data_IF_112955904762
#
_entry.id   IF_112955904762
#
_cell.length_a   1.000
_cell.length_b   1.000
_cell.length_c   1.000
_cell.angle_alpha   90.00
_cell.angle_beta   90.00
_cell.angle_gamma   90.00
#
_symmetry.space_group_name_H-M   'P 1'
#
loop_
_entity.id
_entity.type
_entity.pdbx_description
1 polymer ?
#
# COMPACT_ATOMS: atom_id res chain seq x y z
N UNK A 1 8.70 4.44 25.57
CA UNK A 1 8.96 4.11 24.07
C UNK A 1 10.02 5.30 23.47
N UNK A 2 10.57 4.90 22.83
CA UNK A 2 12.01 5.86 22.19
C UNK A 2 10.91 6.23 20.60
N UNK A 3 10.89 8.17 20.70
CA UNK A 3 10.31 8.69 19.94
C UNK A 3 11.04 7.96 18.81
N UNK A 4 12.39 8.46 18.80
CA UNK A 4 13.00 8.50 17.58
C UNK A 4 13.42 7.26 17.06
N UNK A 5 13.47 6.30 18.14
CA UNK A 5 13.30 4.71 17.47
C UNK A 5 11.66 4.46 16.46
N UNK A 6 11.00 5.16 16.79
CA UNK A 6 9.50 4.28 16.55
C UNK A 6 9.48 5.22 15.08
N UNK A 7 9.91 6.34 14.98
CA UNK A 7 10.10 7.10 13.67
C UNK A 7 11.18 6.54 12.79
N UNK A 8 11.96 6.39 13.12
CA UNK A 8 13.49 5.72 12.21
C UNK A 8 12.93 4.29 11.75
N UNK A 9 12.09 3.69 12.57
CA UNK A 9 11.30 2.47 12.51
C UNK A 9 10.29 2.39 11.23
N UNK A 10 9.81 3.49 11.26
CA UNK A 10 8.50 3.32 10.28
C UNK A 10 9.57 4.17 8.99
N UNK A 11 10.30 4.89 8.94
CA UNK A 11 11.40 5.54 7.81
C UNK A 11 12.28 4.32 7.45
N UNK A 12 12.19 3.38 7.92
CA UNK A 12 12.90 2.22 7.53
C UNK A 12 11.89 1.26 6.42
N UNK A 13 11.06 1.46 7.02
CA UNK A 13 9.74 0.55 6.21
C UNK A 13 9.33 1.32 4.70
N UNK A 14 9.58 2.76 4.89
CA UNK A 14 9.05 3.73 3.70
C UNK A 14 10.14 3.42 2.57
N UNK A 15 11.48 3.02 3.42
CA UNK A 15 12.79 3.23 2.64
C UNK A 15 12.80 2.18 1.17
N UNK A 16 11.75 1.36 1.11
CA UNK A 16 11.46 0.28 0.00
C UNK A 16 10.51 1.16 -1.22
N UNK A 17 11.66 0.97 -2.27
CA UNK A 17 10.60 1.89 -3.11
C UNK A 17 8.83 1.64 -3.76
N UNK A 18 8.85 0.05 -3.10
CA UNK A 18 8.10 -0.47 -3.43
C UNK A 18 6.45 -0.50 -2.44
N UNK A 19 6.81 -0.59 -1.24
CA UNK A 19 6.13 0.07 -0.04
C UNK A 19 5.64 1.80 -0.09
N UNK A 20 6.83 2.11 -1.07
CA UNK A 20 6.46 3.78 -0.96
C UNK A 20 5.45 4.28 -1.77
N UNK A 21 5.96 2.99 -2.75
CA UNK A 21 4.94 3.21 -3.81
C UNK A 21 3.69 3.01 -3.44
N UNK A 22 3.04 1.96 -2.73
CA UNK A 22 1.96 1.34 -2.16
C UNK A 22 1.08 2.50 -1.65
N UNK A 23 1.99 2.81 -0.62
CA UNK A 23 1.52 4.07 0.17
C UNK A 23 1.52 5.08 -0.57
N UNK A 24 1.61 5.58 -1.49
CA UNK A 24 1.24 6.67 -2.53
C UNK A 24 0.13 6.72 -3.04
N UNK A 25 -0.23 5.39 -3.50
CA UNK A 25 -1.44 5.12 -3.97
C UNK A 25 -2.40 4.63 -2.89
N UNK A 26 -1.92 4.41 -1.74
CA UNK A 26 -3.28 4.41 -0.95
C UNK A 26 -3.69 5.56 -0.75
N UNK A 27 -2.51 6.90 -0.96
CA UNK A 27 -3.15 8.08 -0.15
C UNK A 27 -4.51 8.98 -0.92
N UNK A 28 -4.49 8.39 -2.20
CA UNK A 28 -5.66 8.76 -2.77
C UNK A 28 -7.05 7.81 -2.91
N UNK A 29 -7.15 6.97 -2.35
CA UNK A 29 -8.26 5.41 -2.41
C UNK A 29 -7.80 4.37 -1.26
N UNK A 30 -8.59 3.85 -1.03
CA UNK A 30 -8.06 2.37 -0.26
C UNK A 30 -8.05 1.12 -1.80
N UNK A 31 -7.53 0.03 -1.61
CA UNK A 31 -6.66 -0.74 -2.43
C UNK A 31 -6.96 -2.13 -2.46
N UNK A 32 -7.21 -3.22 -3.54
CA UNK A 32 -7.51 -4.92 -3.08
C UNK A 32 -6.29 -4.62 -3.52
N UNK A 33 -5.65 -6.04 -2.83
CA UNK A 33 -4.86 -7.11 -2.70
C UNK A 33 -4.78 -7.63 -4.66
N UNK A 34 -5.35 -7.55 -5.24
CA UNK A 34 -5.46 -7.93 -6.78
C UNK A 34 -5.48 -6.95 -7.27
N UNK A 35 -5.21 -5.53 -7.30
CA UNK A 35 -5.11 -4.64 -8.06
C UNK A 35 -3.27 -4.30 -8.02
N UNK A 36 -3.34 -4.53 -6.41
CA UNK A 36 -1.34 -4.34 -6.43
C UNK A 36 -0.92 -5.35 -7.04
N UNK A 37 -1.16 -6.98 -7.27
CA UNK A 37 -0.92 -7.64 -7.76
C UNK A 37 -0.66 -7.33 -9.24
N UNK A 38 -1.47 -6.85 -9.77
CA UNK A 38 -1.85 -6.21 -11.26
C UNK A 38 -0.91 -5.11 -11.66
N UNK A 39 -0.38 -4.10 -10.96
CA UNK A 39 0.32 -3.12 -10.64
C UNK A 39 2.19 -3.45 -10.46
N UNK A 40 2.24 -4.30 -10.16
CA UNK A 40 3.66 -4.66 -9.20
C UNK A 40 4.11 -5.71 -9.97
N UNK A 41 3.07 -6.18 -10.50
CA UNK A 41 3.41 -7.76 -11.49
C UNK A 41 4.60 -8.89 -10.58
N UNK A 42 4.13 -8.85 -9.43
CA UNK A 42 4.89 -9.34 -7.70
C UNK A 42 3.44 -10.24 -7.69
N UNK A 43 3.99 -11.78 -7.65
CA UNK A 43 3.46 -12.63 -6.55
C UNK A 43 2.27 -12.20 -5.19
N UNK A 44 0.86 -12.82 -5.14
CA UNK A 44 0.39 -12.32 -4.09
C UNK A 44 1.21 -12.50 -2.97
N UNK A 45 1.92 -13.43 -2.49
CA UNK A 45 2.32 -13.45 -1.51
C UNK A 45 3.36 -12.11 -1.26
N UNK A 46 4.16 -12.01 -1.92
CA UNK A 46 4.93 -10.98 -2.21
C UNK A 46 4.83 -9.99 -1.71
N UNK A 47 3.51 -9.03 -2.61
CA UNK A 47 2.59 -8.13 -1.62
C UNK A 47 1.69 -8.61 -0.39
N UNK A 48 1.19 -8.98 -0.18
CA UNK A 48 0.84 -9.57 1.05
C UNK A 48 2.25 -9.70 2.14
N UNK A 49 3.22 -9.74 2.17
CA UNK A 49 3.94 -9.69 2.98
C UNK A 49 4.79 -8.03 2.94
N UNK A 50 4.66 -7.13 2.32
CA UNK A 50 4.93 -5.93 1.81
C UNK A 50 3.87 -5.37 3.23
N UNK A 51 2.18 -5.53 2.40
CA UNK A 51 1.28 -4.72 3.12
C UNK A 51 1.54 -5.40 4.91
N UNK A 52 1.55 -6.40 5.16
CA UNK A 52 1.26 -7.15 6.78
C UNK A 52 2.38 -6.02 7.55
N UNK A 53 3.87 -6.06 6.81
CA UNK A 53 4.76 -5.14 7.49
C UNK A 53 4.48 -4.07 7.38
N UNK A 54 3.65 -3.38 6.74
CA UNK A 54 3.29 -1.82 6.95
C UNK A 54 1.74 -2.06 8.05
N UNK A 55 1.70 -3.11 7.95
CA UNK A 55 0.20 -2.61 8.72
C UNK A 55 0.32 -3.36 9.95
N UNK A 56 1.62 -4.33 10.44
CA UNK A 56 2.36 -4.23 11.55
C UNK A 56 2.82 -3.12 12.56
N UNK A 57 2.92 -1.74 11.91
CA UNK A 57 3.41 -0.49 12.61
C UNK A 57 2.82 -0.23 12.13
N UNK A 58 1.04 -0.64 12.15
CA UNK A 58 -0.03 0.75 12.13
C UNK A 58 0.17 1.50 10.82
N UNK A 59 0.70 1.63 9.81
CA UNK A 59 0.97 2.59 8.81
C UNK A 59 -0.84 2.38 7.94
N UNK A 60 -0.98 1.13 7.61
CA UNK A 60 -2.30 0.38 6.67
C UNK A 60 -3.24 -0.33 7.66
N UNK A 61 -4.44 -0.26 7.62
CA UNK A 61 -5.37 -0.89 8.16
C UNK A 61 -5.83 -1.93 6.86
N UNK A 62 -6.24 -2.74 7.32
CA UNK A 62 -7.13 -4.03 6.67
C UNK A 62 -8.38 -4.03 6.71
N UNK A 63 -9.21 -4.19 5.87
CA UNK A 63 -10.49 -4.80 5.45
C UNK A 63 -10.90 -5.49 5.10
N UNK A 64 -11.14 -6.71 5.69
CA UNK A 64 -12.39 -7.65 5.06
C UNK A 64 -13.73 -7.58 4.43
N UNK A 65 -13.98 -7.64 3.34
CA UNK A 65 -15.33 -7.74 3.04
C UNK A 65 -15.46 -8.60 2.42
N UNK A 66 -16.60 -9.46 2.60
CA UNK A 66 -16.56 -11.29 2.07
C UNK A 66 -15.35 -11.76 1.96
N UNK A 67 -14.84 -12.28 0.50
CA UNK A 67 -13.97 -12.32 0.51
C UNK A 67 -12.35 -12.11 0.00
N UNK A 68 -12.71 -10.14 -0.10
CA UNK A 68 -11.86 -9.27 -0.44
C UNK A 68 -11.15 -9.07 1.07
N UNK A 69 -10.13 -8.37 0.41
CA UNK A 69 -9.16 -7.71 1.38
C UNK A 69 -8.52 -6.38 0.52
N UNK A 70 -8.94 -5.42 1.49
CA UNK A 70 -8.66 -3.87 1.09
C UNK A 70 -7.99 -3.21 2.01
N UNK A 71 -6.98 -2.52 1.64
CA UNK A 71 -6.01 -1.72 2.41
C UNK A 71 -6.02 0.04 2.30
N UNK A 72 -6.22 0.23 3.28
CA UNK A 72 -6.16 1.99 3.44
C UNK A 72 -5.12 2.50 4.54
N UNK A 73 -5.06 3.93 4.09
CA UNK A 73 -3.81 4.54 5.01
C UNK A 73 -4.62 4.80 6.68
N UNK A 74 -3.89 4.58 7.55
CA UNK A 74 -4.01 5.08 8.77
C UNK A 74 -2.52 6.04 9.22
N UNK A 75 -2.31 7.08 8.91
CA UNK A 75 -1.89 8.14 8.85
C UNK A 75 -1.52 8.78 9.62
N UNK A 76 -2.91 9.21 10.29
CA UNK A 76 -3.87 10.53 10.85
C UNK A 76 -2.46 10.79 12.29
N UNK A 77 -2.35 9.65 12.86
CA UNK A 77 -1.37 10.36 13.52
C UNK A 77 -0.17 10.38 13.59
N UNK A 78 0.74 10.31 12.54
CA UNK A 78 1.86 10.44 12.03
C UNK A 78 2.21 11.20 10.77
N UNK A 79 2.52 12.41 11.63
CA UNK A 79 2.95 13.55 10.71
C UNK A 79 4.14 13.08 9.62
N UNK A 80 5.13 12.36 10.24
CA UNK A 80 6.14 12.42 9.71
C UNK A 80 6.01 11.33 8.20
N UNK A 81 5.23 10.24 8.55
CA UNK A 81 4.77 9.82 7.68
C UNK A 81 3.90 10.55 6.20
N UNK A 82 2.82 11.30 6.62
CA UNK A 82 2.15 12.22 6.17
C UNK A 82 3.28 13.21 5.00
N UNK A 83 4.06 13.64 5.98
CA UNK A 83 5.41 14.70 4.81
C UNK A 83 5.53 14.10 4.43
N UNK A 84 6.30 12.44 4.34
CA UNK A 84 6.88 11.78 3.40
C UNK A 84 5.99 11.61 2.32
N UNK A 85 4.48 11.34 2.43
CA UNK A 85 3.72 11.30 1.38
C UNK A 85 3.64 12.43 0.44
N UNK A 86 3.21 13.81 1.18
CA UNK A 86 3.34 15.20 0.41
C UNK A 86 4.04 14.90 -0.70
N UNK A 87 5.39 14.66 -0.19
CA UNK A 87 6.15 15.11 -0.70
C UNK A 87 6.38 14.22 -2.37
N UNK A 88 5.77 13.18 -2.44
CA UNK A 88 5.45 12.38 -3.55
C UNK A 88 4.72 12.77 -4.73
N UNK A 89 4.43 11.92 -5.96
CA UNK A 89 4.31 12.97 -7.04
C UNK A 89 2.56 12.13 -6.85
N UNK A 90 1.64 12.15 -7.47
CA UNK A 90 0.59 11.82 -7.52
C UNK A 90 0.14 9.90 -8.29
N UNK A 91 -0.86 9.75 -8.14
CA UNK A 91 -0.85 8.37 -8.58
C UNK A 91 -0.90 8.16 -9.67
N UNK A 92 -1.00 9.00 -10.39
CA UNK A 92 -1.28 8.77 -11.97
C UNK A 92 0.24 9.41 -12.45
N UNK A 93 1.15 10.14 -12.12
CA UNK A 93 2.05 10.30 -12.54
C UNK A 93 2.88 8.67 -11.84
N UNK A 94 3.13 8.22 -10.74
CA UNK A 94 3.69 6.73 -10.53
C UNK A 94 3.17 5.71 -11.10
N UNK A 95 1.86 5.65 -11.31
CA UNK A 95 1.11 4.52 -12.48
C UNK A 95 1.85 4.76 -13.93
N UNK A 96 2.26 5.96 -14.45
CA UNK A 96 2.72 6.69 -15.54
C UNK A 96 4.49 6.18 -15.50
N UNK A 97 5.13 6.25 -14.47
CA UNK A 97 6.69 6.01 -14.55
C UNK A 97 6.67 4.31 -14.30
N UNK A 98 5.87 4.27 -14.25
CA UNK A 98 5.47 2.03 -14.47
C UNK A 98 5.53 1.94 -15.56
N UNK A 99 5.22 2.57 -16.23
CA UNK A 99 4.23 1.74 -17.30
C UNK A 99 2.93 1.01 -17.62
N UNK A 100 2.15 1.84 -16.53
CA UNK A 100 0.99 1.28 -15.63
C UNK A 100 -0.33 1.98 -16.25
N UNK A 101 -1.48 1.82 -16.02
CA UNK A 101 -2.64 2.29 -16.43
C UNK A 101 -3.70 2.00 -15.02
N UNK A 102 -4.52 2.83 -14.62
CA UNK A 102 -5.41 2.32 -13.69
C UNK A 102 -5.65 1.15 -13.86
N UNK A 103 -5.59 0.04 -12.04
CA UNK A 103 -5.50 -1.00 -12.53
C UNK A 103 -6.89 -1.40 -12.98
N UNK A 104 -6.84 -2.66 -13.87
CA UNK A 104 -8.12 -2.89 -14.40
C UNK A 104 -8.65 -4.74 -13.33
N UNK A 105 -7.45 -4.70 -12.79
CA UNK A 105 -8.13 -6.36 -11.86
C UNK A 105 -9.11 -5.86 -11.16
N UNK A 106 -10.38 -6.55 -11.38
CA UNK A 106 -11.32 -6.40 -10.76
C UNK A 106 -11.29 -7.54 -9.31
N UNK A 107 -11.99 -6.93 -8.38
CA UNK A 107 -12.13 -7.91 -7.46
C UNK A 107 -13.69 -8.12 -6.88
N UNK A 108 -13.75 -9.07 -8.24
CA UNK A 108 -15.46 -9.03 -7.92
C UNK A 108 -15.52 -11.28 -8.08
N UNK A 109 -16.59 -11.96 -7.62
CA UNK A 109 -16.79 -12.96 -7.56
C UNK A 109 -16.11 -13.68 -8.88
N UNK A 110 -15.14 -13.13 -9.94
CA UNK A 110 -14.47 -14.01 -10.69
C UNK A 110 -13.21 -13.54 -10.47
N UNK A 111 -12.80 -13.00 -9.60
CA UNK A 111 -11.28 -12.95 -9.50
C UNK A 111 -10.87 -13.61 -8.44
N UNK A 112 -9.89 -14.33 -8.85
CA UNK A 112 -8.92 -15.28 -8.10
C UNK A 112 -7.58 -14.42 -7.25
N UNK A 113 -7.43 -13.23 -7.84
CA UNK A 113 -6.62 -12.56 -7.73
C UNK A 113 -6.63 -12.17 -6.31
N UNK A 114 -7.91 -12.25 -5.23
CA UNK A 114 -8.23 -11.39 -4.23
C UNK A 114 -8.41 -12.08 -3.36
N UNK A 115 -8.25 -13.72 -3.02
CA UNK A 115 -8.44 -15.02 -2.44
C UNK A 115 -7.10 -15.05 -1.89
N UNK A 116 -7.24 -14.85 -0.85
CA UNK A 116 -5.83 -14.99 0.05
C UNK A 116 -6.45 -15.83 1.39
#
# INVERSE_FOLDING_TARGET
MDQLGYVADHLKLLGDKTRLIMLSLLREREWCVCEFVDIFDMSQPAISQHLRKLKSQGIVKEERRSQWVYYSLNVDDKPHIQAVLESMPDSKHILKSLNKEEPTAFCGPDSSACSS
#
